data_IF_334278581392
#
_entry.id   IF_334278581392
#
_cell.length_a   1.000
_cell.length_b   1.000
_cell.length_c   1.000
_cell.angle_alpha   90.00
_cell.angle_beta   90.00
_cell.angle_gamma   90.00
#
_symmetry.space_group_name_H-M   'P 1'
#
loop_
_entity.id
_entity.type
_entity.pdbx_description
1 polymer ?
#
# COMPACT_ATOMS: atom_id res chain seq x y z
N UNK A 1 15.03 25.12 -22.56
CA UNK A 1 14.62 23.63 -22.41
C UNK A 1 13.08 23.24 -22.11
N UNK A 2 12.58 22.66 -23.33
CA UNK A 2 10.84 22.62 -22.35
C UNK A 2 10.64 21.38 -22.38
N UNK A 3 10.15 21.38 -21.02
CA UNK A 3 9.42 19.87 -20.09
C UNK A 3 7.76 20.18 -19.76
N UNK A 4 7.46 20.74 -21.02
CA UNK A 4 6.14 21.14 -20.75
C UNK A 4 5.09 20.29 -20.98
N UNK A 5 5.19 19.24 -21.73
CA UNK A 5 4.24 18.76 -22.18
C UNK A 5 3.94 17.14 -22.27
N UNK A 6 5.00 16.25 -21.96
CA UNK A 6 4.95 14.86 -21.23
C UNK A 6 5.02 14.29 -19.99
N UNK A 7 4.85 15.38 -19.18
CA UNK A 7 5.13 15.03 -17.58
C UNK A 7 3.12 15.76 -17.54
N UNK A 8 2.98 16.70 -18.16
CA UNK A 8 1.13 17.06 -18.22
C UNK A 8 0.57 15.88 -18.58
N UNK A 9 0.62 15.24 -19.89
CA UNK A 9 -0.30 14.13 -20.35
C UNK A 9 0.02 12.54 -19.48
N UNK A 10 1.58 12.38 -18.96
CA UNK A 10 1.46 11.12 -17.94
C UNK A 10 0.58 11.55 -16.72
N UNK A 11 0.51 12.97 -16.30
CA UNK A 11 -0.15 13.22 -15.29
C UNK A 11 -1.94 12.81 -15.66
N UNK A 12 -2.38 13.58 -16.84
CA UNK A 12 -3.87 13.26 -16.89
C UNK A 12 -4.11 11.59 -17.23
N UNK A 13 -2.86 11.07 -17.68
CA UNK A 13 -3.18 9.46 -17.90
C UNK A 13 -3.48 8.62 -16.46
N UNK A 14 -2.78 9.32 -15.54
CA UNK A 14 -2.54 8.67 -13.90
C UNK A 14 -4.12 9.30 -13.46
N UNK A 15 -4.52 10.25 -13.72
CA UNK A 15 -5.65 10.40 -13.10
C UNK A 15 -6.87 10.30 -13.92
N UNK A 16 -7.22 9.83 -14.96
CA UNK A 16 -8.22 8.73 -15.41
C UNK A 16 -8.40 7.28 -15.28
N UNK A 17 -6.80 6.76 -15.47
CA UNK A 17 -6.49 5.52 -15.14
C UNK A 17 -6.77 5.18 -13.14
N UNK A 18 -6.74 6.23 -12.51
CA UNK A 18 -7.02 5.84 -10.85
C UNK A 18 -8.19 6.27 -10.92
N UNK A 19 -8.99 7.08 -11.47
CA UNK A 19 -10.69 7.11 -11.21
C UNK A 19 -11.41 5.83 -11.83
N UNK A 20 -10.92 5.46 -13.29
CA UNK A 20 -11.24 3.90 -13.38
C UNK A 20 -11.15 3.08 -12.38
N UNK A 21 -9.84 2.92 -11.70
CA UNK A 21 -9.78 1.94 -10.70
C UNK A 21 -10.53 2.44 -9.52
N UNK A 22 -10.87 3.30 -8.86
CA UNK A 22 -11.63 3.54 -7.97
C UNK A 22 -13.08 3.15 -8.22
N UNK A 23 -14.52 3.57 -9.39
CA UNK A 23 -15.14 3.25 -9.57
C UNK A 23 -15.21 2.08 -9.91
N UNK A 24 -14.16 0.91 -10.38
CA UNK A 24 -14.21 -0.36 -11.17
C UNK A 24 -14.11 -1.29 -9.25
N UNK A 25 -13.25 -0.83 -8.58
CA UNK A 25 -13.22 -1.71 -7.57
C UNK A 25 -14.88 -1.48 -6.13
N UNK A 26 -15.08 -0.55 -6.79
CA UNK A 26 -16.38 -0.30 -5.69
C UNK A 26 -17.65 -0.93 -6.20
N UNK A 27 -17.86 -0.77 -7.83
CA UNK A 27 -18.44 -1.65 -8.52
C UNK A 27 -18.20 -3.26 -8.38
N UNK A 28 -16.75 -3.74 -8.28
CA UNK A 28 -17.15 -5.27 -7.94
C UNK A 28 -17.71 -5.20 -6.54
N UNK A 29 -17.17 -4.58 -5.79
CA UNK A 29 -17.90 -4.86 -4.35
C UNK A 29 -19.35 -4.87 -4.49
N UNK A 30 -19.89 -3.87 -5.36
CA UNK A 30 -21.11 -3.77 -4.91
C UNK A 30 -21.84 -4.62 -5.63
N UNK A 31 -22.06 -5.57 -6.95
CA UNK A 31 -22.02 -6.23 -7.40
C UNK A 31 -21.79 -8.18 -6.60
N UNK A 32 -20.86 -7.97 -5.93
CA UNK A 32 -20.71 -9.03 -4.91
C UNK A 32 -21.75 -9.19 -3.77
N UNK A 33 -21.72 -7.67 -3.25
CA UNK A 33 -23.03 -7.89 -2.17
C UNK A 33 -24.14 -8.06 -2.83
N UNK A 34 -24.52 -7.13 -3.70
CA UNK A 34 -25.63 -7.49 -4.45
C UNK A 34 -26.22 -9.03 -4.58
N UNK A 35 -25.67 -9.79 -5.05
CA UNK A 35 -25.32 -11.09 -5.89
C UNK A 35 -25.29 -12.54 -4.73
N UNK A 36 -25.08 -12.05 -3.55
CA UNK A 36 -24.38 -13.15 -2.33
C UNK A 36 -24.99 -14.36 -2.97
N UNK A 37 -26.29 -14.65 -2.81
CA UNK A 37 -26.96 -15.83 -2.69
C UNK A 37 -26.63 -16.96 -4.50
N UNK A 38 -26.31 -16.48 -5.67
CA UNK A 38 -25.89 -16.12 -6.71
C UNK A 38 -24.09 -16.50 -6.83
N UNK A 39 -23.80 -15.44 -6.22
CA UNK A 39 -22.05 -15.92 -6.53
C UNK A 39 -21.25 -16.81 -5.46
N UNK A 40 -20.74 -17.53 -5.83
CA UNK A 40 -19.88 -18.74 -5.22
C UNK A 40 -19.02 -17.91 -4.13
N UNK A 41 -18.76 -18.87 -3.17
CA UNK A 41 -17.73 -18.29 -2.36
C UNK A 41 -16.00 -17.88 -3.10
N UNK A 42 -15.82 -18.68 -3.95
CA UNK A 42 -14.67 -18.27 -4.62
C UNK A 42 -15.07 -16.84 -5.63
N UNK A 43 -15.73 -16.89 -6.41
CA UNK A 43 -16.17 -15.98 -6.82
C UNK A 43 -16.25 -14.27 -6.05
N UNK A 44 -17.47 -14.68 -4.80
CA UNK A 44 -16.41 -13.55 -3.82
C UNK A 44 -15.46 -13.39 -3.62
N UNK A 45 -14.61 -14.14 -2.82
CA UNK A 45 -12.96 -14.03 -2.17
C UNK A 45 -12.25 -13.44 -3.39
N UNK A 46 -12.48 -13.67 -4.48
CA UNK A 46 -11.80 -13.36 -5.88
C UNK A 46 -11.96 -11.83 -6.46
N UNK A 47 -13.44 -11.91 -5.94
CA UNK A 47 -14.06 -10.14 -5.88
C UNK A 47 -13.32 -9.25 -5.05
N UNK A 48 -13.17 -9.39 -3.26
CA UNK A 48 -13.04 -8.93 -2.45
C UNK A 48 -10.98 -9.01 -2.84
N UNK A 49 -10.47 -9.75 -3.11
CA UNK A 49 -9.47 -9.34 -3.72
C UNK A 49 -9.12 -8.44 -4.52
N UNK A 50 -9.64 -8.32 -5.74
CA UNK A 50 -9.40 -7.59 -6.67
C UNK A 50 -9.99 -6.24 -6.11
N UNK A 51 -10.77 -5.69 -5.79
CA UNK A 51 -11.11 -4.73 -4.80
C UNK A 51 -9.86 -4.10 -3.99
N UNK A 52 -9.55 -5.24 -3.29
CA UNK A 52 -7.92 -4.92 -2.13
C UNK A 52 -7.18 -4.22 -3.26
N UNK A 53 -7.32 -5.25 -4.75
CA UNK A 53 -5.53 -4.18 -5.37
C UNK A 53 -6.46 -3.06 -5.88
N UNK A 54 -7.43 -2.30 -6.46
CA UNK A 54 -8.16 -1.35 -6.97
C UNK A 54 -7.75 -0.62 -5.86
N UNK A 55 -7.97 -0.51 -4.77
CA UNK A 55 -7.64 0.51 -3.13
C UNK A 55 -6.37 0.64 -3.50
N UNK A 56 -5.68 -0.36 -2.99
CA UNK A 56 -3.86 -0.20 -3.28
C UNK A 56 -3.41 0.48 -4.41
N UNK A 57 -4.14 0.45 -5.43
CA UNK A 57 -3.53 1.11 -6.63
C UNK A 57 -3.89 2.28 -6.93
N UNK A 58 -4.92 2.72 -6.44
CA UNK A 58 -5.83 4.27 -6.35
C UNK A 58 -5.27 4.94 -5.05
N UNK A 59 -4.66 4.39 -4.06
CA UNK A 59 -3.90 5.41 -2.84
C UNK A 59 -2.77 5.29 -3.38
N UNK A 60 -2.08 4.54 -4.02
CA UNK A 60 -0.75 4.98 -4.53
C UNK A 60 -0.75 6.08 -5.18
N UNK A 61 -1.86 6.02 -6.69
CA UNK A 61 -1.59 7.25 -7.78
C UNK A 61 -2.00 8.29 -7.00
N UNK A 62 -2.95 8.20 -5.96
CA UNK A 62 -3.19 9.63 -4.58
C UNK A 62 -2.06 10.30 -4.73
N UNK A 63 -0.74 9.40 -3.93
CA UNK A 63 0.38 10.10 -3.38
C UNK A 63 0.95 10.42 -4.73
N UNK A 64 1.07 9.37 -6.09
CA UNK A 64 2.10 10.42 -6.70
C UNK A 64 1.43 11.91 -7.59
N UNK A 65 0.24 12.36 -7.05
CA UNK A 65 -0.76 12.81 -7.52
C UNK A 65 -0.82 14.35 -6.70
N UNK A 66 -0.44 13.81 -5.19
CA UNK A 66 -0.77 14.34 -4.39
C UNK A 66 -0.43 16.29 -4.19
N UNK A 67 0.23 16.76 -4.58
CA UNK A 67 0.83 18.02 -5.47
C UNK A 67 -0.01 18.59 -6.67
N UNK A 68 -0.41 17.42 -7.33
CA UNK A 68 -1.71 18.25 -8.13
C UNK A 68 -2.88 18.75 -7.79
N UNK A 69 -3.37 17.68 -6.61
CA UNK A 69 -4.90 17.53 -6.19
C UNK A 69 -4.94 18.20 -5.03
N UNK A 70 -4.12 18.91 -4.48
CA UNK A 70 -3.97 19.98 -3.20
C UNK A 70 -3.70 21.59 -3.81
N UNK A 71 -3.48 21.45 -5.01
CA UNK A 71 -4.23 22.84 -5.91
C UNK A 71 -5.56 22.52 -6.48
N UNK A 72 -5.86 21.86 -6.08
CA UNK A 72 -7.66 21.25 -6.77
C UNK A 72 -8.26 21.07 -5.94
N UNK A 73 -8.70 21.36 -4.46
CA UNK A 73 -9.33 20.63 -3.31
C UNK A 73 -10.75 20.19 -3.86
N UNK A 74 -11.39 20.40 -4.60
CA UNK A 74 -12.59 19.87 -5.49
C UNK A 74 -12.65 18.08 -5.54
N UNK A 75 -11.59 18.13 -6.61
CA UNK A 75 -10.91 16.74 -7.10
C UNK A 75 -10.70 15.99 -6.49
N UNK A 76 -10.04 16.57 -5.12
CA UNK A 76 -9.12 15.94 -4.12
C UNK A 76 -10.31 15.13 -3.19
N UNK A 77 -11.52 15.89 -2.92
CA UNK A 77 -12.51 15.63 -1.62
C UNK A 77 -13.25 14.38 -2.21
N UNK A 78 -13.40 14.45 -3.61
CA UNK A 78 -14.21 13.58 -4.45
C UNK A 78 -13.65 12.08 -4.57
N UNK A 79 -12.46 12.23 -4.92
CA UNK A 79 -11.34 10.62 -4.78
C UNK A 79 -11.33 10.12 -3.34
N UNK A 80 -10.73 10.98 -2.31
CA UNK A 80 -11.05 10.89 -0.93
C UNK A 80 -12.87 10.11 -0.43
N UNK A 81 -13.76 10.85 -1.07
CA UNK A 81 -14.40 10.15 -0.43
C UNK A 81 -15.08 9.06 -0.85
N UNK A 82 -14.97 8.68 -2.39
CA UNK A 82 -14.84 7.57 -2.84
C UNK A 82 -14.08 6.23 -2.34
N UNK A 83 -12.64 7.11 -2.19
CA UNK A 83 -12.10 5.61 -1.23
C UNK A 83 -12.21 5.31 -0.21
N UNK A 84 -12.99 6.37 0.77
CA UNK A 84 -13.14 5.79 1.98
C UNK A 84 -14.27 4.93 1.82
N UNK A 85 -15.21 5.12 1.00
CA UNK A 85 -16.54 4.09 0.47
C UNK A 85 -15.80 3.14 0.32
N UNK A 86 -14.95 2.70 -0.66
CA UNK A 86 -14.41 1.73 -1.43
C UNK A 86 -13.52 0.97 -0.48
N UNK A 87 -13.14 1.65 0.75
CA UNK A 87 -12.28 1.00 1.82
C UNK A 87 -13.33 0.55 3.19
N UNK A 88 -14.75 1.16 3.31
CA UNK A 88 -15.58 1.13 4.24
C UNK A 88 -16.02 -0.51 3.67
N UNK A 89 -16.12 -0.45 2.10
CA UNK A 89 -16.91 -1.99 1.64
C UNK A 89 -15.65 -2.82 1.37
N UNK A 90 -14.50 -2.86 1.89
CA UNK A 90 -13.44 -3.37 1.42
C UNK A 90 -13.16 -4.38 3.15
N UNK A 91 -13.68 -3.54 3.87
CA UNK A 91 -13.34 -4.11 5.62
C UNK A 91 -14.61 -4.78 5.77
N UNK A 92 -15.75 -4.65 5.69
CA UNK A 92 -16.77 -5.31 5.68
C UNK A 92 -17.10 -6.72 4.87
N UNK A 93 -16.48 -6.50 3.16
CA UNK A 93 -16.27 -7.52 2.58
C UNK A 93 -14.89 -8.54 2.87
N UNK A 94 -14.11 -8.05 4.17
CA UNK A 94 -13.24 -9.25 4.45
C UNK A 94 -13.38 -10.52 5.68
N UNK A 95 -14.41 -9.63 6.38
CA UNK A 95 -14.83 -10.04 7.62
C UNK A 95 -15.00 -11.97 7.36
N UNK A 96 -15.70 -11.96 6.31
CA UNK A 96 -16.26 -13.50 5.82
C UNK A 96 -15.24 -14.42 5.79
N UNK A 97 -14.54 -13.82 4.71
CA UNK A 97 -12.76 -14.37 4.65
C UNK A 97 -11.69 -14.35 5.43
N UNK A 98 -11.75 -14.10 6.91
CA UNK A 98 -11.13 -14.34 8.05
C UNK A 98 -11.77 -15.87 8.59
N UNK A 99 -12.87 -16.54 8.27
CA UNK A 99 -13.10 -17.95 8.76
C UNK A 99 -12.12 -18.71 7.93
N UNK A 100 -11.20 -19.52 8.94
CA UNK A 100 -10.29 -20.60 8.98
C UNK A 100 -10.98 -21.22 8.34
N UNK A 101 -12.24 -21.85 9.34
CA UNK A 101 -12.99 -23.52 8.61
C UNK A 101 -13.53 -22.96 7.28
N UNK A 102 -13.88 -21.86 6.01
CA UNK A 102 -13.44 -22.12 5.31
C UNK A 102 -12.33 -22.75 4.71
N UNK A 103 -10.76 -22.35 4.85
CA UNK A 103 -10.01 -23.05 4.09
C UNK A 103 -9.83 -24.49 4.42
N UNK A 104 -10.16 -24.79 6.20
CA UNK A 104 -10.10 -26.38 6.66
C UNK A 104 -11.26 -27.00 5.92
N UNK A 105 -12.32 -26.28 5.52
CA UNK A 105 -13.63 -27.18 4.92
C UNK A 105 -13.28 -27.60 3.08
N UNK A 106 -12.15 -26.68 2.80
CA UNK A 106 -11.97 -26.84 1.40
C UNK A 106 -10.81 -28.16 1.45
N UNK A 107 -9.80 -28.40 2.04
CA UNK A 107 -8.70 -28.89 2.31
C UNK A 107 -9.03 -30.41 2.23
N UNK A 108 -10.43 -30.65 3.95
CA UNK A 108 -10.95 -32.08 3.70
C UNK A 108 -11.54 -32.21 2.36
N UNK A 109 -12.29 -31.26 2.55
CA UNK A 109 -13.24 -32.13 0.87
C UNK A 109 -12.79 -32.47 -0.15
N UNK A 110 -10.74 -32.03 -0.47
CA UNK A 110 -10.54 -32.39 -1.41
C UNK A 110 -9.86 -34.05 -1.39
N UNK A 111 -9.64 -34.45 -0.29
CA UNK A 111 -9.59 -35.81 -0.21
C UNK A 111 -10.53 -36.55 -0.22
N UNK A 112 -11.91 -35.88 0.03
CA UNK A 112 -13.20 -37.27 -0.17
C UNK A 112 -13.95 -37.08 -1.60
N UNK A 113 -13.35 -37.96 -2.20
CA UNK A 113 -14.07 -38.01 -3.81
C UNK A 113 -15.40 -37.90 -4.43
N UNK A 114 -16.37 -38.03 -2.88
CA UNK A 114 -18.04 -37.56 -2.73
C UNK A 114 -18.49 -36.44 -2.33
N UNK A 115 -17.79 -34.96 -1.96
CA UNK A 115 -17.72 -33.83 -1.29
C UNK A 115 -17.87 -32.58 -2.29
N UNK A 116 -18.79 -32.05 -2.32
CA UNK A 116 -18.45 -30.57 -2.65
C UNK A 116 -17.51 -29.65 -2.32
N UNK A 117 -16.40 -29.33 -2.94
CA UNK A 117 -15.81 -28.08 -2.84
C UNK A 117 -16.46 -27.36 -1.66
N UNK A 118 -16.30 -26.37 -0.73
CA UNK A 118 -16.72 -25.14 -0.13
C UNK A 118 -16.54 -24.43 -0.79
N UNK A 119 -15.68 -23.72 -1.81
CA UNK A 119 -15.45 -22.75 -2.93
C UNK A 119 -16.37 -22.82 -3.76
N UNK A 120 -17.48 -23.83 -3.81
CA UNK A 120 -18.67 -24.02 -4.90
C UNK A 120 -20.01 -23.23 -4.17
N UNK A 121 -19.78 -23.18 -2.63
CA UNK A 121 -21.01 -22.85 -1.57
C UNK A 121 -21.77 -21.15 -2.21
N UNK A 122 -22.59 -21.12 -2.97
CA UNK A 122 -22.94 -19.46 -2.30
C UNK A 122 -22.27 -18.78 -1.18
N UNK A 123 -22.20 -17.63 -1.88
CA UNK A 123 -21.18 -16.47 -0.46
C UNK A 123 -22.65 -15.87 0.94
N UNK A 124 -23.85 -16.20 0.05
CA UNK A 124 -24.77 -15.88 1.37
C UNK A 124 -24.64 -16.44 2.33
N UNK A 125 -24.20 -18.00 2.63
CA UNK A 125 -24.10 -18.96 3.70
C UNK A 125 -23.19 -18.58 4.23
N UNK A 126 -22.27 -17.66 4.12
CA UNK A 126 -20.96 -17.24 4.90
C UNK A 126 -21.19 -16.51 5.43
N UNK A 127 -22.15 -15.63 5.18
CA UNK A 127 -22.89 -14.22 5.65
C UNK A 127 -23.90 -14.66 6.84
N UNK A 128 -24.55 -15.79 6.35
CA UNK A 128 -25.71 -16.18 7.32
C UNK A 128 -24.82 -17.01 8.48
N UNK A 129 -23.51 -18.06 8.41
CA UNK A 129 -22.81 -18.31 9.88
C UNK A 129 -22.36 -17.11 10.61
N UNK A 130 -21.85 -15.85 9.84
CA UNK A 130 -21.74 -14.66 11.15
C UNK A 130 -22.72 -14.53 11.77
N UNK A 131 -24.29 -14.56 11.39
CA UNK A 131 -25.04 -13.45 11.91
C UNK A 131 -25.74 -14.04 13.29
N UNK A 132 -26.27 -15.76 12.46
CA UNK A 132 -26.79 -16.78 13.48
C UNK A 132 -27.08 -18.36 13.31
N UNK A 133 -25.51 -18.82 14.00
CA UNK A 133 -25.11 -19.99 12.60
C UNK A 133 -25.45 -20.68 14.52
N UNK A 134 -26.96 -21.72 13.68
CA UNK A 134 -27.44 -22.94 15.01
C UNK A 134 -27.04 -23.92 13.65
N UNK A 135 -26.67 -25.21 14.66
CA UNK A 135 -26.51 -26.48 13.83
C UNK A 135 -27.86 -26.89 13.52
N UNK A 136 -27.80 -27.23 12.39
CA UNK A 136 -29.31 -28.03 11.94
C UNK A 136 -29.18 -28.55 13.02
N UNK A 137 -30.13 -29.39 13.67
CA UNK A 137 -30.72 -30.22 15.01
C UNK A 137 -31.31 -31.35 14.15
N UNK A 138 -31.30 -31.26 12.88
CA UNK A 138 -32.07 -32.43 12.43
C UNK A 138 -31.86 -34.10 12.66
N UNK A 139 -32.93 -35.04 12.93
CA UNK A 139 -33.10 -35.94 13.45
C UNK A 139 -32.36 -37.23 12.22
N UNK A 140 -31.43 -36.89 11.90
CA UNK A 140 -31.11 -38.10 11.15
C UNK A 140 -29.88 -38.79 12.00
N UNK A 141 -30.03 -40.24 12.74
CA UNK A 141 -29.46 -40.76 13.64
C UNK A 141 -27.78 -41.31 13.18
N UNK A 142 -27.51 -40.65 11.89
CA UNK A 142 -26.58 -41.67 11.18
C UNK A 142 -25.35 -40.66 10.21
N UNK A 143 -26.08 -39.48 10.46
CA UNK A 143 -24.82 -38.41 9.46
C UNK A 143 -24.83 -36.71 10.32
N UNK A 144 -23.35 -37.06 10.75
CA UNK A 144 -22.78 -35.76 11.33
C UNK A 144 -22.83 -35.33 10.12
N UNK A 145 -23.56 -33.90 9.92
CA UNK A 145 -23.02 -32.48 9.33
C UNK A 145 -21.98 -32.33 9.45
N UNK A 146 -20.41 -32.71 8.28
CA UNK A 146 -19.39 -32.01 8.33
C UNK A 146 -18.69 -30.76 8.68
N UNK A 147 -20.44 -30.06 8.76
CA UNK A 147 -20.19 -28.56 9.38
C UNK A 147 -19.86 -28.66 10.65
N UNK A 148 -21.01 -28.89 11.55
CA UNK A 148 -20.26 -29.43 12.88
C UNK A 148 -18.52 -29.96 13.08
N UNK A 149 -17.83 -30.48 12.57
CA UNK A 149 -16.68 -30.32 12.78
C UNK A 149 -15.58 -28.92 12.77
N UNK A 150 -16.23 -28.42 12.02
CA UNK A 150 -15.69 -26.96 11.82
C UNK A 150 -16.03 -25.64 12.50
N UNK A 151 -17.36 -26.39 12.94
CA UNK A 151 -18.02 -25.15 13.96
C UNK A 151 -18.61 -25.40 14.68
N UNK A 152 -17.44 -25.92 15.86
CA UNK A 152 -17.83 -26.60 17.17
C UNK A 152 -18.70 -25.73 17.87
N UNK A 153 -19.71 -25.81 18.41
CA UNK A 153 -20.37 -24.65 19.54
C UNK A 153 -20.67 -23.45 19.39
N UNK A 154 -20.63 -22.76 18.35
CA UNK A 154 -21.01 -21.77 17.64
C UNK A 154 -19.60 -20.94 17.45
N UNK A 155 -18.45 -21.54 18.23
CA UNK A 155 -17.62 -20.88 17.59
C UNK A 155 -16.69 -20.88 16.63
N UNK A 156 -16.61 -19.52 15.35
CA UNK A 156 -16.18 -19.35 14.74
C UNK A 156 -15.01 -18.94 14.62
N UNK A 157 -14.23 -20.04 14.35
CA UNK A 157 -12.71 -20.01 14.08
C UNK A 157 -11.78 -18.81 13.18
N UNK A 158 -10.96 -18.25 13.58
CA UNK A 158 -10.46 -16.57 13.07
C UNK A 158 -9.32 -17.31 12.49
N UNK A 159 -8.79 -16.57 11.35
CA UNK A 159 -7.15 -17.03 10.94
C UNK A 159 -6.69 -15.63 11.87
N UNK A 160 -5.60 -15.81 12.84
CA UNK A 160 -4.92 -14.44 13.48
C UNK A 160 -4.06 -13.85 12.13
N UNK A 161 -3.33 -14.87 11.22
CA UNK A 161 -2.80 -14.19 10.18
C UNK A 161 -3.34 -12.83 9.54
N UNK A 162 -4.89 -13.59 9.02
CA UNK A 162 -5.59 -12.59 8.17
C UNK A 162 -5.77 -11.37 9.20
N UNK A 163 -6.21 -11.98 10.34
CA UNK A 163 -7.06 -10.38 11.11
C UNK A 163 -5.40 -9.46 11.29
N UNK A 164 -4.17 -10.09 11.35
CA UNK A 164 -2.53 -9.00 11.69
C UNK A 164 -3.09 -8.63 10.15
N UNK A 165 -3.20 -8.89 9.49
CA UNK A 165 -2.86 -8.50 7.98
C UNK A 165 -4.56 -7.33 7.71
N UNK A 166 -5.40 -7.42 8.39
CA UNK A 166 -6.52 -6.43 8.16
C UNK A 166 -6.12 -5.33 8.89
N UNK A 167 -5.79 -5.63 10.42
CA UNK A 167 -4.79 -4.47 10.99
C UNK A 167 -4.09 -3.67 10.38
N UNK A 168 -3.29 -4.41 9.86
CA UNK A 168 -2.09 -3.67 8.91
C UNK A 168 -2.70 -2.96 7.75
N UNK A 169 -3.22 -3.42 7.02
CA UNK A 169 -4.14 -2.70 5.86
C UNK A 169 -4.78 -1.15 6.39
N UNK A 170 -5.68 -1.61 7.72
CA UNK A 170 -6.02 -0.52 7.99
C UNK A 170 -5.33 0.72 8.57
N UNK A 171 -4.21 0.25 9.42
CA UNK A 171 -3.21 1.12 9.36
C UNK A 171 -2.35 2.07 8.52
N UNK A 172 -2.16 1.20 7.21
CA UNK A 172 -1.41 1.78 6.12
C UNK A 172 -2.51 3.04 5.26
N UNK A 173 -3.91 2.52 5.17
CA UNK A 173 -4.37 3.05 4.95
C UNK A 173 -4.91 4.31 5.32
N UNK A 174 -5.34 4.63 6.43
CA UNK A 174 -5.34 5.41 7.53
C UNK A 174 -3.89 6.36 7.72
N UNK A 175 -2.71 5.85 7.55
CA UNK A 175 -1.73 6.74 7.41
C UNK A 175 -1.04 7.38 5.96
N UNK A 176 -2.09 6.31 4.92
CA UNK A 176 -1.62 7.35 3.46
C UNK A 176 -2.00 8.15 3.03
N UNK A 177 -3.81 8.20 3.59
CA UNK A 177 -4.59 8.98 3.82
C UNK A 177 -4.43 10.19 4.09
N UNK A 178 -4.13 9.90 5.97
CA UNK A 178 -3.42 11.29 6.52
C UNK A 178 -2.08 11.98 5.65
N UNK A 179 -1.09 11.45 5.24
CA UNK A 179 -0.25 11.91 4.30
C UNK A 179 -0.74 12.95 3.23
N UNK A 180 -2.10 12.80 2.74
CA UNK A 180 -2.40 13.82 1.59
C UNK A 180 -2.21 14.89 2.11
N UNK A 181 -2.77 16.15 3.44
CA UNK A 181 -2.84 16.79 3.87
C UNK A 181 -1.51 16.91 4.99
N UNK A 182 -0.96 18.01 4.74
CA UNK A 182 -0.12 18.76 4.88
C UNK A 182 0.13 18.46 6.32
N UNK A 183 -0.85 19.42 7.15
CA UNK A 183 -0.84 19.43 8.22
C UNK A 183 -1.29 18.04 9.16
N UNK A 184 -2.09 17.28 8.95
CA UNK A 184 -1.87 15.68 8.77
C UNK A 184 -1.28 14.75 8.96
N UNK A 185 -0.11 15.03 7.87
CA UNK A 185 1.18 14.15 7.79
C UNK A 185 2.21 15.10 9.12
N UNK A 186 2.23 16.13 9.24
CA UNK A 186 3.13 16.79 9.72
C UNK A 186 2.94 16.37 11.47
N UNK A 187 1.54 16.29 11.77
CA UNK A 187 0.99 15.71 13.01
C UNK A 187 1.62 14.38 13.26
N UNK A 188 0.86 13.52 12.40
CA UNK A 188 1.64 12.16 12.11
C UNK A 188 3.37 11.50 12.24
N UNK A 189 3.87 12.67 11.70
CA UNK A 189 5.21 12.45 11.58
C UNK A 189 6.18 12.80 12.66
N UNK A 190 5.11 13.63 13.24
CA UNK A 190 5.73 14.54 14.61
C UNK A 190 5.39 13.73 15.50
N UNK A 191 4.41 12.42 16.00
CA UNK A 191 3.64 11.99 17.05
C UNK A 191 4.85 10.33 16.57
N UNK A 192 4.61 9.76 15.48
CA UNK A 192 5.29 8.27 15.07
C UNK A 192 6.90 8.52 14.67
N UNK A 193 7.36 9.38 14.52
CA UNK A 193 8.73 10.03 14.16
C UNK A 193 9.72 10.57 15.23
N UNK A 194 8.95 12.66 15.51
CA UNK A 194 9.83 12.74 16.25
C UNK A 194 9.75 12.32 17.78
N UNK A 195 8.38 12.22 17.87
CA UNK A 195 8.07 11.69 19.33
C UNK A 195 9.41 10.57 19.92
N UNK A 196 9.46 9.18 19.31
CA UNK A 196 9.82 8.25 19.46
C UNK A 196 11.61 8.34 19.35
N UNK A 197 11.68 9.10 18.20
CA UNK A 197 13.53 9.54 18.24
C UNK A 197 14.32 10.37 19.70
N UNK A 198 12.78 11.36 19.73
CA UNK A 198 13.38 12.35 20.97
C UNK A 198 13.36 11.46 22.15
N UNK A 199 12.25 10.33 22.47
CA UNK A 199 12.85 9.63 23.61
C UNK A 199 13.74 8.66 23.42
N UNK A 200 13.97 8.40 22.73
CA UNK A 200 14.98 7.57 22.72
C UNK A 200 16.47 7.75 22.64
N UNK A 201 16.32 8.93 21.97
CA UNK A 201 17.89 10.44 22.35
C UNK A 201 17.57 11.09 23.65
N UNK A 202 16.83 11.22 24.54
CA UNK A 202 17.19 11.10 26.05
C UNK A 202 17.61 10.38 26.85
N UNK A 203 16.61 8.68 26.63
CA UNK A 203 17.61 7.44 27.09
C UNK A 203 18.40 7.41 27.14
N UNK A 204 18.80 7.41 25.42
CA UNK A 204 20.65 6.95 25.48
C UNK A 204 21.26 7.99 26.29
N UNK A 205 20.86 9.48 26.20
CA UNK A 205 21.99 10.42 26.83
C UNK A 205 21.92 9.98 28.96
N UNK A 206 20.23 9.57 29.25
CA UNK A 206 20.59 9.13 30.49
C UNK A 206 21.86 8.07 30.59
N UNK A 207 21.82 6.60 29.85
CA UNK A 207 22.82 6.07 30.01
C UNK A 207 24.18 6.34 29.89
N UNK A 208 24.84 7.60 29.13
CA UNK A 208 25.56 8.02 29.34
C UNK A 208 26.57 7.87 30.14
N UNK A 209 26.10 8.12 31.93
CA UNK A 209 27.05 7.58 32.92
C UNK A 209 28.06 6.91 33.15
N UNK A 210 29.28 6.91 33.93
CA UNK A 210 29.97 6.05 34.09
C UNK A 210 30.07 5.17 35.33
N UNK A 211 29.63 5.71 36.50
CA UNK A 211 29.53 5.41 37.81
C UNK A 211 28.77 4.43 38.04
N UNK A 212 29.74 3.39 38.36
CA UNK A 212 29.22 2.01 38.87
C UNK A 212 30.07 0.90 38.92
N UNK A 213 29.46 -0.29 39.56
CA UNK A 213 30.49 -1.90 39.79
C UNK A 213 30.43 -2.16 38.04
N UNK A 214 30.97 -3.16 37.35
CA UNK A 214 31.41 -3.68 36.81
C UNK A 214 30.69 -4.60 35.38
N UNK A 215 29.69 -5.04 36.70
CA UNK A 215 28.41 -5.63 36.48
C UNK A 215 27.24 -4.50 35.65
N UNK A 216 27.25 -3.51 36.43
CA UNK A 216 26.15 -2.06 36.05
C UNK A 216 27.03 -1.35 34.82
N UNK A 217 28.22 -1.48 34.26
CA UNK A 217 28.71 -1.26 33.49
C UNK A 217 28.63 -1.69 32.29
N UNK A 218 28.74 -3.18 32.20
CA UNK A 218 27.88 -3.88 31.09
C UNK A 218 26.79 -3.63 30.89
N UNK A 219 25.88 -3.92 32.01
CA UNK A 219 24.14 -3.69 31.98
C UNK A 219 24.08 -2.64 31.01
N UNK A 220 24.67 -1.72 31.13
CA UNK A 220 24.35 -0.08 30.92
C UNK A 220 25.10 -0.16 29.56
N UNK A 221 26.67 -0.42 29.09
CA UNK A 221 26.51 -0.49 27.85
C UNK A 221 25.78 -1.49 27.12
N UNK A 222 24.96 -2.84 26.99
CA UNK A 222 24.01 -3.39 26.48
C UNK A 222 23.20 -2.62 26.19
N UNK A 223 22.81 -2.08 27.19
CA UNK A 223 21.33 -1.66 27.21
C UNK A 223 21.82 0.04 25.83
N UNK A 224 22.54 0.46 25.92
CA UNK A 224 23.00 1.46 25.06
C UNK A 224 23.10 1.13 23.63
N UNK A 225 23.86 0.20 23.73
CA UNK A 225 24.11 -0.24 22.40
C UNK A 225 22.12 -0.65 21.57
N UNK A 226 21.67 -1.19 22.35
CA UNK A 226 20.13 -1.51 22.22
C UNK A 226 19.35 -0.44 21.63
N UNK A 227 19.70 0.51 22.51
CA UNK A 227 18.70 1.47 22.42
C UNK A 227 19.10 2.29 20.66
N UNK A 228 20.50 2.47 20.45
CA UNK A 228 21.67 2.93 19.44
C UNK A 228 20.51 2.10 18.37
N UNK A 229 20.64 1.02 17.83
CA UNK A 229 20.39 -0.25 17.29
C UNK A 229 18.90 -0.31 17.06
N UNK A 230 17.79 0.42 18.27
CA UNK A 230 16.54 0.66 17.84
C UNK A 230 16.13 2.02 17.04
N UNK A 231 17.06 3.26 18.16
CA UNK A 231 17.16 4.44 17.04
C UNK A 231 17.28 4.49 15.71
N UNK A 232 18.49 3.87 15.27
CA UNK A 232 18.36 3.60 14.09
C UNK A 232 17.77 2.60 13.30
N UNK A 233 17.73 1.78 13.58
CA UNK A 233 16.30 0.74 13.09
C UNK A 233 14.59 2.08 12.68
N UNK A 234 14.28 2.13 13.38
CA UNK A 234 13.25 3.20 13.52
C UNK A 234 13.59 4.29 12.47
N UNK A 235 14.87 5.14 12.65
CA UNK A 235 15.51 6.21 11.75
C UNK A 235 14.89 6.22 10.13
N UNK A 236 15.86 4.58 9.98
CA UNK A 236 16.11 4.04 8.37
C UNK A 236 14.53 3.73 8.14
N UNK A 237 13.88 3.04 8.68
CA UNK A 237 12.46 2.48 8.25
C UNK A 237 11.53 4.28 7.98
N UNK A 238 11.66 4.81 8.72
CA UNK A 238 11.05 5.79 8.54
C UNK A 238 11.83 6.86 7.03
N UNK A 239 12.95 7.12 7.24
CA UNK A 239 13.47 7.28 5.90
C UNK A 239 13.16 7.01 5.20
N UNK A 240 13.22 5.30 4.57
CA UNK A 240 13.20 4.37 3.51
C UNK A 240 11.58 4.76 3.23
N UNK A 241 10.54 4.80 4.29
CA UNK A 241 9.27 4.67 4.09
C UNK A 241 8.52 6.47 3.62
N UNK A 242 9.42 7.14 4.05
CA UNK A 242 9.00 8.63 3.54
C UNK A 242 10.20 8.77 1.98
N UNK A 243 10.65 7.72 1.53
CA UNK A 243 11.72 8.33 0.26
C UNK A 243 10.66 7.46 -0.94
N UNK A 244 11.26 8.05 -2.16
CA UNK A 244 10.64 7.92 -3.37
C UNK A 244 10.52 6.78 -3.94
N UNK A 245 11.97 6.01 -3.48
CA UNK A 245 11.76 4.46 -3.81
C UNK A 245 11.23 3.80 -2.85
N UNK A 246 11.34 3.85 -1.56
CA UNK A 246 10.28 2.97 -0.53
C UNK A 246 9.05 3.05 -1.03
N UNK A 247 8.62 4.16 -1.52
CA UNK A 247 7.05 4.13 -2.10
C UNK A 247 6.78 3.33 -3.05
N UNK A 248 7.84 3.14 -3.87
CA UNK A 248 8.01 2.29 -5.55
C UNK A 248 8.01 0.98 -4.98
N UNK A 249 9.13 0.95 -3.85
CA UNK A 249 8.86 -0.40 -3.80
C UNK A 249 7.97 -1.27 -2.34
N UNK A 250 6.98 -0.34 -1.91
CA UNK A 250 5.76 -0.75 -0.96
C UNK A 250 4.43 -1.05 -2.29
N UNK A 251 4.77 -0.02 -3.44
CA UNK A 251 3.55 -0.21 -4.22
C UNK A 251 3.83 -1.80 -5.09
N UNK A 252 5.02 -1.82 -5.58
CA UNK A 252 5.47 -3.31 -5.92
C UNK A 252 4.74 -4.09 -5.04
N UNK A 253 5.54 -4.50 -3.73
CA UNK A 253 5.07 -5.38 -2.92
C UNK A 253 3.83 -5.69 -3.08
N UNK A 254 2.88 -4.68 -2.87
CA UNK A 254 1.69 -4.89 -2.78
C UNK A 254 0.82 -5.07 -4.02
N UNK A 255 1.32 -4.84 -4.82
CA UNK A 255 1.04 -5.57 -6.54
C UNK A 255 1.37 -6.92 -6.63
N UNK A 256 2.76 -6.93 -6.58
CA UNK A 256 3.26 -8.82 -6.10
C UNK A 256 2.67 -9.36 -5.12
N UNK A 257 2.05 -9.00 -3.90
CA UNK A 257 1.71 -10.27 -2.86
C UNK A 257 -0.09 -10.20 -3.88
N UNK A 258 -0.65 -9.26 -4.15
CA UNK A 258 -2.19 -9.40 -4.76
C UNK A 258 -2.42 -10.04 -5.71
N UNK A 259 -1.26 -10.29 -6.80
CA UNK A 259 -1.58 -10.91 -8.19
C UNK A 259 -1.48 -12.38 -7.40
N UNK A 260 -0.60 -12.36 -6.48
CA UNK A 260 0.44 -13.78 -6.00
C UNK A 260 -0.90 -14.95 -5.12
N UNK A 261 -1.57 -13.95 -4.55
CA UNK A 261 -3.02 -14.30 -3.91
C UNK A 261 -3.86 -14.73 -4.76
N UNK A 262 -4.24 -13.79 -5.99
CA UNK A 262 -5.23 -14.06 -6.93
C UNK A 262 -4.69 -15.28 -7.61
N UNK A 263 -4.02 -15.67 -7.97
CA UNK A 263 -3.14 -16.84 -8.49
C UNK A 263 -3.08 -18.10 -7.81
N UNK A 264 -2.92 -17.43 -6.56
CA UNK A 264 -3.19 -19.00 -5.47
C UNK A 264 -4.36 -19.31 -5.30
N UNK A 265 -5.48 -18.38 -5.46
CA UNK A 265 -6.93 -18.89 -5.35
C UNK A 265 -7.19 -19.57 -6.22
N UNK A 266 -6.61 -19.42 -7.80
CA UNK A 266 -7.26 -19.90 -8.86
C UNK A 266 -6.31 -21.63 -9.30
N UNK A 267 -5.38 -21.33 -8.57
CA UNK A 267 -5.01 -22.76 -8.41
C UNK A 267 -5.19 -23.67 -7.51
N UNK A 268 -6.22 -23.34 -6.69
CA UNK A 268 -7.09 -24.22 -5.82
C UNK A 268 -7.98 -24.68 -6.46
N UNK A 269 -8.71 -24.55 -7.82
CA UNK A 269 -9.75 -25.02 -8.48
C UNK A 269 -9.44 -26.49 -9.13
N UNK A 270 -9.95 -27.20 -9.39
CA UNK A 270 -10.11 -28.30 -10.18
C UNK A 270 -9.73 -27.74 -11.72
N UNK A 271 -8.66 -28.79 -12.33
CA UNK A 271 -8.37 -28.47 -13.69
C UNK A 271 -9.36 -28.28 -14.74
N UNK A 272 -10.85 -28.92 -14.34
CA UNK A 272 -11.99 -29.03 -14.99
C UNK A 272 -12.59 -27.65 -14.95
N UNK A 273 -13.32 -27.43 -14.13
CA UNK A 273 -13.79 -25.73 -13.42
C UNK A 273 -12.80 -24.77 -14.09
N UNK A 274 -11.41 -24.79 -13.60
CA UNK A 274 -10.43 -23.73 -14.25
C UNK A 274 -10.72 -23.96 -15.41
N UNK A 275 -10.30 -24.68 -16.26
CA UNK A 275 -10.34 -24.07 -17.82
C UNK A 275 -12.07 -24.07 -18.32
N UNK A 276 -13.20 -24.00 -17.65
CA UNK A 276 -14.80 -23.43 -17.84
C UNK A 276 -13.64 -21.62 -17.51
N UNK A 277 -13.16 -21.74 -16.40
CA UNK A 277 -13.04 -20.33 -15.78
C UNK A 277 -12.44 -19.71 -16.75
N UNK A 278 -11.44 -20.57 -17.56
CA UNK A 278 -10.19 -19.69 -18.21
C UNK A 278 -11.53 -19.00 -19.74
N UNK A 279 -12.22 -19.46 -20.10
CA UNK A 279 -13.24 -19.37 -21.39
C UNK A 279 -13.81 -18.15 -21.00
N UNK A 280 -13.10 -16.97 -22.16
CA UNK A 280 -13.92 -15.67 -22.01
C UNK A 280 -15.28 -15.60 -22.63
N UNK A 281 -16.61 -15.28 -22.04
CA UNK A 281 -17.73 -15.33 -22.34
C UNK A 281 -18.08 -13.84 -23.13
N UNK A 282 -19.53 -13.18 -23.64
CA UNK A 282 -19.75 -11.78 -24.01
C UNK A 282 -19.42 -10.49 -22.81
N UNK A 283 -19.95 -11.16 -21.70
CA UNK A 283 -20.37 -10.95 -20.76
C UNK A 283 -18.60 -10.36 -19.41
N UNK A 284 -17.43 -10.79 -20.17
CA UNK A 284 -16.30 -10.63 -19.72
C UNK A 284 -15.60 -10.22 -20.90
N UNK A 285 -15.81 -9.78 -22.02
CA UNK A 285 -14.85 -9.36 -23.02
C UNK A 285 -15.22 -7.98 -23.15
N UNK A 286 -17.01 -7.59 -22.99
CA UNK A 286 -17.52 -6.13 -23.51
C UNK A 286 -16.87 -5.39 -22.06
N UNK A 287 -17.22 -5.65 -21.19
CA UNK A 287 -16.66 -5.00 -19.90
C UNK A 287 -15.05 -4.58 -20.19
N UNK A 288 -14.32 -5.51 -21.18
CA UNK A 288 -12.74 -5.21 -20.46
C UNK A 288 -12.37 -4.38 -21.94
N UNK A 289 -13.08 -4.83 -23.06
CA UNK A 289 -13.24 -3.62 -24.40
C UNK A 289 -13.43 -1.99 -23.44
N UNK A 290 -14.54 -1.63 -23.12
CA UNK A 290 -15.16 -0.64 -22.16
C UNK A 290 -13.48 -0.36 -21.22
N UNK A 291 -13.07 -1.13 -20.75
CA UNK A 291 -12.05 -0.58 -19.66
C UNK A 291 -10.94 -0.18 -20.44
N UNK A 292 -10.50 -0.42 -21.95
CA UNK A 292 -9.34 -0.27 -22.29
C UNK A 292 -9.70 1.32 -23.53
N UNK A 293 -10.99 1.91 -23.22
CA UNK A 293 -11.61 3.12 -23.72
C UNK A 293 -10.08 4.36 -22.69
N UNK A 294 -10.28 4.67 -21.85
CA UNK A 294 -9.13 5.43 -20.76
C UNK A 294 -7.99 5.25 -21.45
N UNK A 295 -6.97 4.16 -22.25
CA UNK A 295 -6.21 4.26 -22.20
C UNK A 295 -5.87 4.32 -23.40
N UNK A 296 -6.89 4.50 -24.65
CA UNK A 296 -6.72 4.56 -25.86
C UNK A 296 -7.34 6.37 -25.96
N UNK A 297 -7.74 6.58 -25.59
CA UNK A 297 -7.84 8.11 -25.01
C UNK A 297 -6.76 9.10 -24.82
N UNK A 298 -5.96 8.05 -23.94
CA UNK A 298 -4.35 8.14 -23.10
C UNK A 298 -3.34 8.62 -24.43
N UNK A 299 -3.18 7.66 -25.16
CA UNK A 299 -2.72 6.96 -26.31
C UNK A 299 -2.14 7.73 -27.61
N UNK A 300 -4.06 8.47 -27.70
CA UNK A 300 -4.35 9.63 -28.63
C UNK A 300 -3.56 10.81 -28.59
N UNK A 301 -4.32 11.25 -26.79
CA UNK A 301 -3.37 12.31 -26.89
C UNK A 301 -2.04 12.26 -26.77
N UNK A 302 -1.27 11.22 -25.84
CA UNK A 302 0.28 10.88 -26.34
C UNK A 302 0.89 11.35 -27.66
N UNK A 303 0.19 10.82 -28.88
CA UNK A 303 0.08 10.49 -30.19
C UNK A 303 0.74 11.97 -30.76
N UNK A 304 -1.24 12.43 -30.38
CA UNK A 304 -1.02 14.37 -31.15
C UNK A 304 -0.15 14.43 -30.74
N UNK A 305 1.01 15.57 -32.12
CA UNK A 305 1.78 16.39 -31.81
C UNK A 305 1.34 17.67 -31.57
N UNK A 306 1.62 18.62 -30.23
CA UNK A 306 0.91 19.89 -30.03
C UNK A 306 1.50 20.72 -31.26
N UNK A 307 0.60 21.78 -31.72
CA UNK A 307 0.32 22.41 -32.94
C UNK A 307 1.50 23.56 -32.67
N UNK A 308 2.59 23.43 -33.87
CA UNK A 308 3.56 24.27 -33.69
C UNK A 308 2.98 25.74 -33.53
N UNK A 309 3.31 26.60 -32.41
CA UNK A 309 3.17 28.11 -32.99
C UNK A 309 3.86 28.90 -34.47
N UNK A 310 2.72 29.05 -34.74
CA UNK A 310 2.90 29.62 -36.54
C UNK A 310 3.75 31.16 -35.66
N UNK A 311 5.04 31.37 -36.18
CA UNK A 311 5.90 32.24 -36.15
C UNK A 311 5.09 33.48 -37.05
N UNK A 312 4.56 34.16 -36.21
CA UNK A 312 4.02 35.71 -36.74
C UNK A 312 4.85 36.51 -37.95
N UNK A 313 4.74 36.53 -39.02
CA UNK A 313 5.43 37.42 -40.32
C UNK A 313 4.99 38.52 -39.43
N UNK A 314 6.36 39.49 -39.26
CA UNK A 314 6.26 41.27 -39.23
C UNK A 314 6.41 41.36 -40.66
N UNK A 315 5.34 41.52 -40.86
CA UNK A 315 5.09 43.01 -41.72
C UNK A 315 5.17 44.44 -41.10
N UNK A 316 5.93 45.39 -41.36
CA UNK A 316 6.51 46.33 -40.60
C UNK A 316 5.68 47.45 -41.96
N UNK A 317 4.75 48.61 -40.93
CA UNK A 317 4.60 49.83 -41.54
C UNK A 317 4.38 50.80 -40.25
N UNK A 318 5.04 51.97 -40.70
CA UNK A 318 5.27 53.33 -39.32
C UNK A 318 4.00 54.22 -39.77
N UNK A 319 2.98 54.42 -38.74
CA UNK A 319 2.73 55.78 -38.34
C UNK A 319 2.27 56.42 -37.11
N UNK A 320 2.51 57.03 -36.20
CA UNK A 320 2.85 58.15 -35.37
C UNK A 320 0.93 58.26 -34.80
N UNK A 321 0.88 58.29 -33.60
CA UNK A 321 0.14 59.76 -32.54
C UNK A 321 -0.38 59.32 -31.42
N UNK A 322 0.71 59.61 -30.02
CA UNK A 322 -0.34 59.66 -29.08
C UNK A 322 -1.71 60.72 -28.52
N UNK A 323 -2.40 61.15 -27.60
CA UNK A 323 -1.90 60.46 -26.24
C UNK A 323 -3.55 60.25 -26.17
N UNK A 324 -3.71 60.45 -24.05
CA UNK A 324 -4.28 58.82 -23.53
C UNK A 324 -5.57 58.96 -23.12
N UNK A 325 -5.64 57.44 -22.76
CA UNK A 325 -7.16 56.57 -22.19
C UNK A 325 -6.90 55.42 -21.61
N UNK A 326 -7.24 55.67 -20.43
CA UNK A 326 -7.07 54.34 -19.34
C UNK A 326 -8.25 53.54 -19.54
N UNK A 327 -8.18 52.52 -19.56
CA UNK A 327 -9.04 51.52 -18.30
C UNK A 327 -8.42 50.23 -18.86
N UNK A 328 -8.16 49.61 -17.61
CA UNK A 328 -8.81 48.11 -17.09
C UNK A 328 -9.03 46.97 -18.06
N UNK A 329 -7.50 46.03 -18.57
CA UNK A 329 -7.56 44.62 -18.53
C UNK A 329 -6.29 44.03 -17.88
N UNK A 330 -6.76 43.05 -16.57
CA UNK A 330 -6.40 42.47 -15.89
C UNK A 330 -5.33 41.35 -16.68
N UNK A 331 -4.38 41.23 -17.15
CA UNK A 331 -3.91 40.44 -17.63
C UNK A 331 -2.84 39.64 -16.49
N UNK A 332 -4.02 38.24 -16.27
CA UNK A 332 -3.46 37.14 -15.06
C UNK A 332 -1.98 36.71 -16.24
N UNK A 333 -0.75 36.97 -15.26
CA UNK A 333 0.26 36.53 -15.72
C UNK A 333 0.55 35.44 -14.83
N UNK A 334 0.29 34.18 -15.92
CA UNK A 334 0.34 32.77 -15.47
C UNK A 334 2.22 32.78 -15.37
N UNK A 335 2.90 33.12 -14.09
CA UNK A 335 4.53 32.82 -13.88
C UNK A 335 4.00 32.10 -12.21
N UNK A 336 3.54 30.63 -12.92
CA UNK A 336 3.86 29.82 -11.87
C UNK A 336 5.12 28.83 -12.39
N UNK A 337 6.20 29.12 -11.28
CA UNK A 337 7.75 28.51 -11.59
C UNK A 337 7.45 28.17 -10.62
N UNK A 338 6.94 26.59 -10.83
CA UNK A 338 7.31 25.50 -9.48
C UNK A 338 8.49 24.98 -9.59
N UNK A 339 8.81 24.78 -8.25
CA UNK A 339 10.22 24.06 -8.21
C UNK A 339 10.20 22.63 -8.66
N UNK A 340 11.21 21.99 -9.49
CA UNK A 340 11.40 20.28 -9.19
C UNK A 340 11.40 20.08 -7.87
N UNK A 341 10.48 18.89 -7.28
CA UNK A 341 11.55 18.63 -6.02
C UNK A 341 12.29 17.95 -6.09
N UNK A 342 13.86 18.61 -6.48
CA UNK A 342 15.02 18.19 -5.65
C UNK A 342 15.26 18.48 -4.63
N UNK A 343 16.03 17.17 -3.86
CA UNK A 343 16.04 16.98 -2.49
C UNK A 343 17.21 18.12 -2.15
N UNK A 344 16.61 19.25 -1.63
CA UNK A 344 17.69 20.31 -0.73
C UNK A 344 18.07 19.58 0.34
N UNK A 345 18.95 19.45 0.66
CA UNK A 345 19.62 19.14 2.15
C UNK A 345 19.15 20.60 2.27
N UNK A 346 18.91 20.43 3.49
CA UNK A 346 18.61 21.57 4.82
C UNK A 346 19.57 22.33 4.75
N UNK A 347 19.93 23.99 4.37
CA UNK A 347 20.70 24.55 4.90
C UNK A 347 21.58 24.51 6.52
N UNK A 348 23.02 24.28 6.20
CA UNK A 348 23.48 24.72 7.56
C UNK A 348 22.82 25.92 8.24
N UNK A 349 23.19 25.37 9.67
CA UNK A 349 21.78 26.37 10.03
C UNK A 349 22.93 27.90 10.19
N UNK A 350 22.35 28.90 9.98
CA UNK A 350 23.28 30.69 9.60
C UNK A 350 24.05 30.60 11.16
N UNK A 351 25.44 30.62 10.65
CA UNK A 351 26.18 31.00 11.83
C UNK A 351 26.24 33.10 11.93
N UNK A 352 25.38 33.02 12.61
CA UNK A 352 25.79 34.15 13.63
C UNK A 352 24.85 34.69 14.76
N UNK A 353 24.76 33.87 16.14
CA UNK A 353 24.55 35.02 17.40
C UNK A 353 25.14 34.23 18.48
N UNK A 354 25.79 34.66 19.49
CA UNK A 354 26.78 33.91 20.50
C UNK A 354 25.93 33.49 21.40
N UNK A 355 25.87 32.11 21.45
CA UNK A 355 25.51 31.29 22.51
C UNK A 355 26.01 29.82 22.78
N UNK A 356 26.78 29.28 23.59
CA UNK A 356 27.23 28.08 24.32
C UNK A 356 27.00 27.06 23.39
N UNK A 357 27.58 27.07 22.70
CA UNK A 357 27.46 25.21 21.98
C UNK A 357 26.28 24.40 22.36
N UNK A 358 25.14 24.45 22.30
CA UNK A 358 24.65 23.04 22.39
C UNK A 358 25.51 21.73 21.58
N UNK A 359 25.58 20.74 21.96
CA UNK A 359 25.83 19.51 21.35
C UNK A 359 25.25 19.31 20.21
N UNK A 360 25.61 19.15 19.20
CA UNK A 360 25.40 18.33 18.22
C UNK A 360 24.40 17.47 18.14
N UNK A 361 23.39 17.17 18.00
CA UNK A 361 22.35 16.30 18.11
C UNK A 361 23.25 14.91 17.64
N UNK A 362 22.89 13.56 18.41
CA UNK A 362 24.10 12.65 17.66
C UNK A 362 22.79 12.07 16.46
N UNK A 363 22.10 12.83 15.85
CA UNK A 363 21.67 12.66 14.75
C UNK A 363 22.35 12.78 13.50
N UNK A 364 23.22 13.76 13.54
CA UNK A 364 23.61 14.60 12.72
C UNK A 364 24.71 13.66 12.16
N UNK A 365 25.79 13.24 13.43
CA UNK A 365 26.54 12.31 13.07
C UNK A 365 26.17 10.74 12.47
N UNK A 366 24.77 10.45 13.28
CA UNK A 366 24.89 9.10 12.62
C UNK A 366 24.32 9.59 11.60
N UNK A 367 23.70 10.06 10.80
CA UNK A 367 23.20 10.53 9.24
C UNK A 367 24.61 10.73 8.21
N UNK A 368 25.72 11.14 8.61
CA UNK A 368 26.68 11.31 8.39
C UNK A 368 27.77 10.41 7.73
N UNK A 369 27.16 9.02 8.81
CA UNK A 369 27.67 8.12 8.52
C UNK A 369 28.35 7.03 7.52
N UNK A 370 28.83 6.62 7.21
CA UNK A 370 29.27 5.43 6.03
C UNK A 370 28.15 4.09 6.39
N UNK A 371 28.13 3.62 7.58
CA UNK A 371 27.73 2.81 8.03
C UNK A 371 25.94 3.08 7.77
N UNK A 372 25.40 4.57 8.10
CA UNK A 372 23.94 4.59 7.75
C UNK A 372 23.53 4.59 6.27
N UNK A 373 24.84 5.24 5.88
CA UNK A 373 24.26 5.04 4.18
C UNK A 373 24.43 3.39 3.65
N UNK A 374 25.12 2.74 4.11
CA UNK A 374 25.01 1.20 3.64
C UNK A 374 24.10 0.84 3.81
N UNK A 375 23.59 0.44 5.16
CA UNK A 375 22.72 0.30 6.00
C UNK A 375 21.57 0.33 5.35
N UNK A 376 21.05 2.09 5.04
CA UNK A 376 19.90 2.74 4.15
C UNK A 376 19.64 1.94 2.57
N UNK A 377 21.00 2.14 1.73
CA UNK A 377 21.16 0.80 0.75
C UNK A 377 20.23 -0.16 1.06
N UNK A 378 20.83 -0.83 1.26
CA UNK A 378 20.79 -2.31 2.06
C UNK A 378 19.05 -2.77 2.37
N UNK A 379 18.37 -1.89 3.31
CA UNK A 379 17.18 -1.63 3.59
C UNK A 379 16.45 -1.23 2.04
N UNK A 380 16.62 -0.83 0.58
CA UNK A 380 15.87 -1.00 0.05
C UNK A 380 16.67 -1.91 -1.00
N UNK A 381 17.31 -2.60 -1.19
CA UNK A 381 17.85 -3.98 -1.80
C UNK A 381 16.98 -5.29 -0.84
N UNK A 382 17.04 -4.87 0.24
CA UNK A 382 15.98 -6.05 0.89
C UNK A 382 14.18 -5.80 0.61
N UNK A 383 14.50 -4.61 0.68
CA UNK A 383 12.41 -4.38 0.11
C UNK A 383 12.61 -4.60 -1.54
N UNK A 384 13.51 -4.36 -2.19
CA UNK A 384 13.50 -4.75 -4.08
C UNK A 384 13.73 -6.48 -3.85
N UNK A 385 14.43 -6.76 -3.26
CA UNK A 385 14.40 -8.03 -2.74
C UNK A 385 13.23 -9.13 -2.95
N UNK A 386 12.53 -8.20 -1.43
CA UNK A 386 11.23 -9.25 -1.18
C UNK A 386 9.79 -8.60 -2.15
N UNK A 387 9.73 -7.51 -2.66
CA UNK A 387 8.82 -7.25 -4.02
C UNK A 387 8.81 -8.28 -5.55
N UNK A 388 9.90 -8.64 -5.58
CA UNK A 388 10.30 -9.98 -6.63
C UNK A 388 10.27 -11.42 -6.07
N UNK A 389 11.11 -11.58 -5.24
CA UNK A 389 10.89 -13.06 -4.33
C UNK A 389 9.29 -13.52 -3.67
N UNK A 390 8.69 -12.96 -2.86
CA UNK A 390 7.29 -12.71 -2.45
C UNK A 390 6.58 -13.55 -3.48
N UNK A 391 6.09 -13.05 -5.22
CA UNK A 391 5.71 -13.19 -6.00
C UNK A 391 6.06 -14.78 -6.39
N UNK A 392 7.03 -15.10 -6.77
CA UNK A 392 7.81 -16.31 -7.15
C UNK A 392 7.54 -17.36 -6.22
N UNK A 393 7.78 -17.01 -4.56
CA UNK A 393 8.50 -18.02 -3.81
C UNK A 393 6.81 -18.75 -3.70
N UNK A 394 5.50 -17.51 -3.64
CA UNK A 394 3.74 -18.29 -3.58
C UNK A 394 3.65 -19.08 -4.96
N UNK A 395 4.12 -18.97 -5.76
CA UNK A 395 4.01 -19.55 -7.06
C UNK A 395 4.39 -20.84 -7.17
N UNK A 396 5.79 -20.67 -7.09
CA UNK A 396 6.26 -22.11 -7.27
C UNK A 396 6.59 -23.42 -5.90
N UNK A 397 6.34 -22.67 -4.28
CA UNK A 397 6.18 -23.82 -3.45
C UNK A 397 5.07 -23.58 -3.09
N UNK A 398 3.96 -24.26 -3.71
CA UNK A 398 2.26 -24.80 -3.80
C UNK A 398 2.24 -25.20 -2.52
N UNK A 399 1.14 -24.96 -1.62
CA UNK A 399 0.84 -25.63 -0.15
C UNK A 399 2.02 -26.28 0.36
N UNK A 400 2.44 -25.25 1.97
CA UNK A 400 2.87 -26.29 2.85
C UNK A 400 3.34 -25.52 4.03
N UNK A 401 4.29 -24.41 3.89
CA UNK A 401 5.22 -23.55 5.01
C UNK A 401 5.15 -22.39 5.12
N UNK A 402 4.56 -21.94 6.55
CA UNK A 402 4.73 -20.95 6.73
C UNK A 402 6.45 -20.56 6.76
N UNK A 403 7.14 -20.76 5.72
CA UNK A 403 8.71 -20.30 5.64
C UNK A 403 8.60 -18.27 5.67
N UNK A 404 7.78 -17.89 5.51
CA UNK A 404 7.20 -16.33 6.00
C UNK A 404 7.81 -15.83 7.24
N UNK A 405 7.22 -17.02 8.25
CA UNK A 405 7.53 -16.54 9.71
C UNK A 405 9.04 -16.82 9.80
N UNK A 406 10.13 -17.35 9.19
CA UNK A 406 11.57 -17.58 9.64
C UNK A 406 12.10 -16.38 8.61
N UNK A 407 11.62 -15.93 7.70
CA UNK A 407 12.47 -15.05 6.71
C UNK A 407 11.98 -13.25 7.42
N UNK A 408 10.70 -13.08 7.96
CA UNK A 408 10.49 -11.46 8.23
C UNK A 408 10.78 -11.63 9.57
N UNK A 409 11.70 -12.40 10.19
CA UNK A 409 12.25 -12.38 11.47
C UNK A 409 13.87 -12.30 11.44
N UNK A 410 14.52 -12.83 10.18
CA UNK A 410 15.85 -12.70 9.78
C UNK A 410 16.09 -11.44 10.16
N UNK A 411 15.69 -9.93 9.80
CA UNK A 411 16.35 -8.81 10.12
C UNK A 411 16.72 -8.57 11.57
N UNK A 412 16.13 -9.38 12.75
CA UNK A 412 16.50 -9.29 14.24
C UNK A 412 17.12 -10.32 14.31
N UNK A 413 17.84 -11.45 13.62
CA UNK A 413 18.75 -12.28 14.11
C UNK A 413 20.89 -11.95 13.99
N UNK A 414 20.86 -10.99 12.88
CA UNK A 414 22.51 -10.99 12.21
C UNK A 414 22.78 -10.59 13.50
N UNK A 415 23.50 -10.81 14.47
CA UNK A 415 24.24 -10.67 15.08
C UNK A 415 24.05 -12.01 16.29
N UNK A 416 24.63 -12.67 15.95
CA UNK A 416 25.83 -13.66 16.85
C UNK A 416 25.97 -15.40 16.25
N UNK A 417 27.33 -15.14 15.49
CA UNK A 417 28.42 -16.27 14.79
C UNK A 417 29.25 -16.01 14.61
N UNK A 418 29.87 -16.16 16.00
CA UNK A 418 31.17 -16.31 16.29
C UNK A 418 31.50 -17.15 17.47
N UNK A 419 31.91 -18.44 17.07
CA UNK A 419 32.29 -19.91 18.11
C UNK A 419 32.54 -20.97 17.53
N UNK A 420 33.57 -21.01 16.94
CA UNK A 420 34.24 -22.54 16.65
C UNK A 420 33.50 -23.44 17.33
N UNK A 421 34.06 -24.51 16.16
CA UNK A 421 34.23 -25.61 16.31
C UNK A 421 33.56 -26.79 17.61
N UNK A 422 32.62 -27.35 17.64
CA UNK A 422 33.12 -29.00 17.20
C UNK A 422 31.78 -29.74 16.58
#
# INVERSE_FOLDING_TARGET
>A
MGEGGGGAMFRRAVLVLSDQQLVTGVAILVAAFANLEDVSVFHYTFAVQLAWLSSNVHLSTMLFLRGYLRAHPRYLWFRISGMVVLFLMLMVALIPTHMSALSLMNEDVSRFRDMRPANGIPAGCLWKVLGNWTPPQEQLGQFRSPAQRYFPKGNIPVDGQAVLSTIILFFTFVWRLMSMFDISRDRFQHMFRDRPSLFLDRKIQRYMGSAGSLVRRFLRWSLRVTLIILYLIHTLLWDALDSYAGSIWLITINLSVGTGQLIQIRSQLPPTIREEEATWTFGQIMPLALLALPIIAVAEDMLTKPPTPQSSRTDSSISTSSPPGNNHASTITNDTKYPATQYTPLPPPNTRTNSPSAPLPIQTHLLASKLYTLLFWETHAMLAFTAIWLPISRISFGKGENFWLNYMFIPMTIGCSGGRLW
#
